data_IF_468287036498
#
_entry.id   IF_468287036498
#
_cell.length_a   1.000
_cell.length_b   1.000
_cell.length_c   1.000
_cell.angle_alpha   90.00
_cell.angle_beta   90.00
_cell.angle_gamma   90.00
#
_symmetry.space_group_name_H-M   'P 1'
#
loop_
_entity.id
_entity.type
_entity.pdbx_description
1 polymer ?
#
# COMPACT_ATOMS: atom_id res chain seq x y z
N UNK A 1 27.64 4.45 34.54
CA UNK A 1 26.33 4.99 33.89
C UNK A 1 26.56 4.97 32.35
N UNK A 2 25.60 3.47 32.01
CA UNK A 2 26.41 3.02 30.34
C UNK A 2 25.68 3.50 29.66
N UNK A 3 26.53 4.64 29.04
CA UNK A 3 25.85 5.05 27.70
C UNK A 3 25.69 4.70 26.13
N UNK A 4 25.68 3.21 25.72
CA UNK A 4 25.58 2.18 24.88
C UNK A 4 23.73 1.74 24.86
N UNK A 5 22.74 2.24 26.00
CA UNK A 5 21.15 1.91 25.76
C UNK A 5 20.52 2.66 25.15
N UNK A 6 20.96 3.76 24.96
CA UNK A 6 20.09 5.24 24.44
C UNK A 6 20.14 5.14 22.59
N UNK A 7 20.90 4.78 22.28
CA UNK A 7 21.12 4.66 20.85
C UNK A 7 20.23 3.25 20.15
N UNK A 8 20.01 2.33 20.82
CA UNK A 8 18.98 0.98 20.36
C UNK A 8 17.58 1.19 19.72
N UNK A 9 16.79 2.16 20.21
CA UNK A 9 15.68 2.44 19.68
C UNK A 9 15.47 3.44 17.75
N UNK A 10 16.33 4.25 18.11
CA UNK A 10 16.32 4.67 16.77
C UNK A 10 17.19 3.81 15.46
N UNK A 11 17.28 3.12 15.77
CA UNK A 11 18.15 2.11 14.67
C UNK A 11 17.49 1.05 14.65
N UNK A 12 16.24 0.68 15.45
CA UNK A 12 15.17 -0.55 14.43
C UNK A 12 14.08 0.66 14.33
N UNK A 13 13.93 1.95 14.43
CA UNK A 13 12.96 2.03 13.81
C UNK A 13 12.97 2.51 12.47
N UNK A 14 14.34 2.89 11.81
CA UNK A 14 14.82 3.42 10.63
C UNK A 14 15.13 2.27 9.85
N UNK A 15 15.56 1.11 10.77
CA UNK A 15 15.22 -0.29 9.77
C UNK A 15 14.04 -0.96 9.38
N UNK A 16 12.96 -1.00 10.54
CA UNK A 16 11.78 -0.78 9.69
C UNK A 16 11.26 -0.31 8.80
N UNK A 17 11.49 0.97 9.27
CA UNK A 17 10.98 2.10 7.94
C UNK A 17 11.71 1.94 6.96
N UNK A 18 13.27 1.20 6.64
CA UNK A 18 13.45 1.01 5.45
C UNK A 18 13.19 -0.17 4.59
N UNK A 19 12.79 -1.27 5.58
CA UNK A 19 12.36 -2.47 5.12
C UNK A 19 10.63 -2.34 4.77
N UNK A 20 10.21 -1.80 5.48
CA UNK A 20 8.59 -1.43 4.90
C UNK A 20 9.18 -0.29 3.68
N UNK A 21 9.89 0.61 3.58
CA UNK A 21 10.40 1.16 2.20
C UNK A 21 10.66 0.19 0.84
N UNK A 22 11.05 -0.79 1.21
CA UNK A 22 11.66 -1.84 0.25
C UNK A 22 10.49 -2.62 -0.04
N UNK A 23 9.67 -2.73 1.22
CA UNK A 23 8.38 -3.63 0.95
C UNK A 23 7.74 -3.14 -0.33
N UNK A 24 7.35 -2.01 -0.30
CA UNK A 24 6.35 -0.90 -0.55
C UNK A 24 6.97 -0.72 -2.64
N UNK A 25 8.28 -1.00 -2.56
CA UNK A 25 9.16 -0.50 -3.87
C UNK A 25 8.89 -1.47 -4.45
N UNK A 26 9.26 -2.69 -3.85
CA UNK A 26 8.81 -4.53 -4.40
C UNK A 26 7.39 -4.18 -5.10
N UNK A 27 6.27 -4.22 -4.17
CA UNK A 27 5.20 -4.14 -4.30
C UNK A 27 4.72 -3.60 -5.89
N UNK A 28 5.15 -1.80 -5.54
CA UNK A 28 5.26 -1.19 -6.66
C UNK A 28 5.38 -1.88 -7.91
N UNK A 29 6.28 -1.95 -8.01
CA UNK A 29 7.44 -2.79 -9.45
C UNK A 29 7.02 -3.74 -10.08
N UNK A 30 5.92 -4.54 -9.18
CA UNK A 30 5.35 -6.07 -9.46
C UNK A 30 3.85 -5.13 -10.32
N UNK A 31 3.46 -4.29 -9.11
CA UNK A 31 2.42 -3.63 -9.92
C UNK A 31 2.52 -3.01 -11.33
N UNK A 32 3.40 -2.68 -11.49
CA UNK A 32 4.01 -1.59 -12.37
C UNK A 32 4.02 -2.26 -13.90
N UNK A 33 4.65 -3.46 -13.61
CA UNK A 33 5.08 -4.44 -14.39
C UNK A 33 4.27 -5.67 -14.75
N UNK A 34 3.46 -6.16 -13.85
CA UNK A 34 2.22 -6.76 -14.13
C UNK A 34 1.11 -5.86 -15.07
N UNK A 35 1.07 -4.59 -14.56
CA UNK A 35 0.12 -4.01 -15.63
C UNK A 35 0.47 -3.55 -17.18
N UNK A 36 1.50 -3.63 -17.56
CA UNK A 36 2.19 -3.60 -18.91
C UNK A 36 2.14 -4.90 -19.39
N UNK A 37 2.21 -6.12 -18.69
CA UNK A 37 1.93 -7.36 -19.35
C UNK A 37 0.50 -7.42 -19.61
N UNK A 38 -0.42 -7.35 -18.10
CA UNK A 38 -1.77 -7.26 -18.60
C UNK A 38 -2.78 -6.53 -19.44
N UNK A 39 -2.19 -5.62 -19.74
CA UNK A 39 -2.20 -4.71 -20.75
C UNK A 39 -2.19 -4.55 -22.31
N UNK A 40 -1.73 -6.08 -22.48
CA UNK A 40 -1.83 -6.74 -23.88
C UNK A 40 -2.83 -7.51 -23.82
N UNK A 41 -3.83 -7.77 -23.14
CA UNK A 41 -4.34 -8.75 -23.71
C UNK A 41 -5.84 -8.17 -22.72
N UNK A 42 -5.89 -7.31 -21.80
CA UNK A 42 -7.04 -6.54 -21.50
C UNK A 42 -7.31 -4.98 -22.00
N UNK A 43 -8.01 -4.12 -21.60
CA UNK A 43 -8.45 -2.89 -21.38
C UNK A 43 -7.66 -2.20 -20.24
N UNK A 44 -7.54 -0.72 -20.02
CA UNK A 44 -6.90 -0.24 -19.28
C UNK A 44 -6.79 -0.54 -17.96
N UNK A 45 -7.84 -0.16 -17.73
CA UNK A 45 -8.96 -0.46 -16.12
C UNK A 45 -8.66 -1.74 -15.70
N UNK A 46 -8.72 -2.66 -16.53
CA UNK A 46 -8.68 -4.35 -16.21
C UNK A 46 -7.03 -4.65 -15.78
N UNK A 47 -6.34 -4.01 -16.39
CA UNK A 47 -4.78 -4.48 -16.13
C UNK A 47 -4.26 -3.43 -15.14
N UNK A 48 -4.98 -2.71 -14.79
CA UNK A 48 -4.96 -1.81 -13.38
C UNK A 48 -5.19 -2.93 -12.70
N UNK A 49 -6.03 -3.23 -12.27
CA UNK A 49 -6.73 -3.65 -11.55
C UNK A 49 -5.85 -5.27 -11.17
N UNK A 50 -5.89 -5.99 -11.93
CA UNK A 50 -4.75 -7.01 -12.26
C UNK A 50 -3.18 -7.19 -11.94
N UNK A 51 -3.02 -5.93 -12.44
CA UNK A 51 -1.69 -5.38 -11.61
C UNK A 51 -1.55 -5.27 -9.88
N UNK A 52 -2.50 -4.67 -9.61
CA UNK A 52 -2.68 -4.32 -8.09
C UNK A 52 -2.78 -5.72 -7.34
N UNK A 53 -3.35 -6.84 -8.17
CA UNK A 53 -4.12 -8.14 -7.02
C UNK A 53 -2.76 -8.74 -6.92
N UNK A 54 -2.17 -9.22 -8.24
CA UNK A 54 -0.91 -9.64 -8.70
C UNK A 54 0.09 -9.33 -7.89
N UNK A 55 0.25 -7.99 -7.56
CA UNK A 55 1.09 -7.06 -6.35
C UNK A 55 0.94 -7.77 -5.06
N UNK A 56 -0.40 -7.44 -4.97
CA UNK A 56 -0.50 -7.76 -3.36
C UNK A 56 -0.88 -9.24 -2.68
N UNK A 57 -0.77 -10.39 -3.79
CA UNK A 57 -0.42 -11.42 -3.54
C UNK A 57 0.51 -11.89 -3.59
N UNK A 58 1.91 -11.34 -4.35
CA UNK A 58 3.14 -11.43 -4.27
C UNK A 58 4.24 -11.05 -2.78
N UNK A 59 3.39 -9.82 -2.69
CA UNK A 59 3.95 -9.06 -1.52
C UNK A 59 3.13 -9.73 -0.09
N UNK A 60 2.39 -10.44 -0.41
CA UNK A 60 1.52 -10.81 0.98
C UNK A 60 2.33 -12.02 1.76
N UNK A 61 2.86 -12.39 1.60
CA UNK A 61 4.40 -13.55 1.97
C UNK A 61 5.57 -12.98 2.51
N UNK A 62 5.89 -11.94 1.88
CA UNK A 62 7.12 -10.87 2.70
C UNK A 62 6.48 -10.27 3.68
N UNK A 63 5.31 -9.72 3.43
CA UNK A 63 4.85 -8.50 4.18
C UNK A 63 4.08 -9.46 5.44
N UNK A 64 4.09 -11.05 5.48
CA UNK A 64 3.15 -11.61 6.47
C UNK A 64 4.55 -12.10 7.37
N UNK A 65 6.16 -12.15 6.81
CA UNK A 65 6.59 -12.87 7.41
C UNK A 65 7.37 -11.53 7.94
N UNK A 66 8.13 -10.56 7.43
CA UNK A 66 8.47 -9.11 8.33
C UNK A 66 7.48 -8.39 9.20
N UNK A 67 6.41 -7.79 8.58
CA UNK A 67 5.79 -6.89 9.43
C UNK A 67 4.70 -7.84 10.36
N UNK A 68 4.31 -9.14 10.39
CA UNK A 68 3.35 -9.78 11.54
C UNK A 68 4.38 -10.70 12.55
N UNK A 69 6.04 -11.01 11.99
CA UNK A 69 6.66 -11.35 12.95
C UNK A 69 7.11 -10.81 14.27
N UNK A 70 6.59 -9.33 13.86
CA UNK A 70 7.40 -8.33 14.83
C UNK A 70 6.34 -8.23 15.72
N UNK A 71 4.50 -8.50 15.69
CA UNK A 71 3.99 -8.31 16.94
C UNK A 71 3.28 -9.93 17.52
N UNK A 72 4.18 -10.11 18.33
CA UNK A 72 3.84 -11.16 19.45
C UNK A 72 2.48 -10.62 19.93
N UNK A 73 1.58 -10.28 19.16
CA UNK A 73 -0.07 -9.99 19.69
C UNK A 73 -0.58 -11.17 19.21
N UNK A 74 -1.35 -11.97 19.77
CA UNK A 74 -2.20 -13.30 19.42
C UNK A 74 -3.46 -13.03 18.99
N UNK A 75 -3.47 -12.07 17.52
CA UNK A 75 -4.70 -11.29 17.39
C UNK A 75 -4.56 -11.57 15.64
N UNK A 76 -3.48 -12.30 15.11
CA UNK A 76 -3.35 -12.40 13.61
C UNK A 76 -4.27 -11.99 12.69
N UNK A 77 -5.04 -12.82 12.74
CA UNK A 77 -6.50 -12.78 12.04
C UNK A 77 -7.25 -11.32 12.45
N UNK A 78 -7.25 -10.77 12.81
CA UNK A 78 -7.74 -9.30 13.08
C UNK A 78 -7.31 -8.26 12.44
N UNK A 79 -6.04 -8.70 12.43
CA UNK A 79 -4.63 -7.72 11.75
C UNK A 79 -4.85 -7.90 10.34
N UNK A 80 -5.14 -9.10 10.01
CA UNK A 80 -4.87 -9.64 8.74
C UNK A 80 -6.37 -8.91 7.69
N UNK A 81 -6.88 -8.93 8.82
CA UNK A 81 -8.58 -8.58 7.87
C UNK A 81 -8.46 -6.85 7.96
N UNK A 82 -7.75 -5.93 8.81
CA UNK A 82 -8.03 -4.61 8.90
C UNK A 82 -6.67 -4.71 7.70
N UNK A 83 -5.73 -5.28 7.68
CA UNK A 83 -4.61 -4.60 6.34
C UNK A 83 -5.33 -5.23 5.21
N UNK A 84 -6.20 -5.80 4.63
CA UNK A 84 -6.84 -6.67 3.76
C UNK A 84 -7.80 -5.16 2.93
N UNK A 85 -8.56 -4.81 4.31
CA UNK A 85 -9.49 -3.56 3.84
C UNK A 85 -8.74 -2.50 3.80
N UNK A 86 -7.61 -2.11 4.04
CA UNK A 86 -7.19 -1.46 3.55
C UNK A 86 -6.56 -1.33 2.31
N UNK A 87 -5.78 -2.30 1.62
CA UNK A 87 -5.69 -2.80 0.75
C UNK A 87 -6.65 -2.84 -0.55
N UNK A 88 -8.00 -3.02 -0.15
CA UNK A 88 -9.14 -2.85 -1.34
C UNK A 88 -9.23 -1.78 -1.62
N UNK A 89 -9.58 -0.49 -0.18
CA UNK A 89 -9.41 0.88 -0.53
C UNK A 89 -8.37 1.33 -1.21
N UNK A 90 -7.36 1.00 -0.93
CA UNK A 90 -6.42 1.55 -1.95
C UNK A 90 -6.12 0.73 -3.34
N UNK A 91 -6.98 0.02 -3.59
CA UNK A 91 -6.98 -0.94 -5.17
C UNK A 91 -8.12 0.41 -5.67
N UNK A 92 -9.26 0.55 -4.87
CA UNK A 92 -10.32 1.21 -5.60
C UNK A 92 -9.80 2.86 -5.48
N UNK A 93 -8.99 3.13 -5.11
CA UNK A 93 -8.31 4.50 -5.16
C UNK A 93 -7.54 4.57 -6.14
N UNK A 94 -6.60 3.30 -6.68
CA UNK A 94 -5.74 2.95 -7.90
C UNK A 94 -6.62 3.62 -9.07
N UNK A 95 -7.93 2.46 -9.34
CA UNK A 95 -8.57 1.82 -10.42
C UNK A 95 -8.90 3.37 -10.75
N UNK A 96 -9.58 3.84 -10.05
CA UNK A 96 -10.43 5.11 -9.78
C UNK A 96 -9.68 6.22 -10.47
N UNK A 97 -8.61 6.48 -9.41
CA UNK A 97 -7.58 7.76 -10.15
C UNK A 97 -6.88 7.27 -11.53
N UNK A 98 -6.25 5.88 -11.56
CA UNK A 98 -5.51 5.88 -12.57
C UNK A 98 -7.08 6.49 -13.96
N UNK A 99 -8.16 5.88 -13.73
CA UNK A 99 -8.65 5.68 -14.69
C UNK A 99 -9.32 7.53 -14.93
N UNK A 100 -9.98 7.86 -14.28
CA UNK A 100 -10.07 9.58 -13.94
C UNK A 100 -8.94 10.20 -14.62
N UNK A 101 -7.71 10.37 -14.47
CA UNK A 101 -6.45 11.31 -14.60
C UNK A 101 -6.34 10.40 -16.50
N UNK A 102 -6.33 9.27 -16.92
CA UNK A 102 -6.22 9.11 -18.07
C UNK A 102 -7.01 9.67 -19.06
N UNK A 103 -8.58 9.26 -18.16
CA UNK A 103 -9.82 10.05 -19.52
C UNK A 103 -9.97 11.31 -19.45
N UNK A 104 -9.69 12.46 -18.23
CA UNK A 104 -10.03 13.35 -18.20
C UNK A 104 -8.59 14.36 -18.28
N UNK A 105 -7.29 14.10 -18.15
CA UNK A 105 -6.46 15.04 -18.20
C UNK A 105 -5.67 14.47 -18.67
N UNK A 106 -4.73 13.05 -19.41
CA UNK A 106 -4.07 12.83 -20.03
C UNK A 106 -4.39 12.72 -21.65
N UNK A 107 -5.63 12.47 -22.14
CA UNK A 107 -6.47 12.09 -23.30
C UNK A 107 -6.28 13.35 -23.71
N UNK A 108 -6.63 14.18 -22.72
CA UNK A 108 -7.18 15.64 -23.20
C UNK A 108 -5.74 16.32 -23.81
N UNK A 109 -4.87 16.40 -22.92
CA UNK A 109 -3.48 16.91 -23.04
C UNK A 109 -2.72 16.73 -23.80
N UNK A 110 -3.12 15.18 -24.22
CA UNK A 110 -1.64 14.52 -25.35
C UNK A 110 -2.98 13.60 -26.24
N UNK A 111 -3.76 14.37 -27.54
CA UNK A 111 -4.51 13.26 -28.03
C UNK A 111 -3.66 12.62 -28.79
N UNK A 112 -2.38 13.28 -29.51
CA UNK A 112 -1.66 12.03 -30.65
C UNK A 112 -1.74 10.21 -29.95
N UNK A 113 -2.04 9.93 -31.13
CA UNK A 113 -2.57 8.26 -30.86
C UNK A 113 -1.19 7.40 -30.11
N UNK A 114 0.24 8.09 -30.81
CA UNK A 114 1.28 7.91 -30.44
C UNK A 114 1.58 7.59 -29.40
N UNK A 115 1.38 8.86 -28.43
CA UNK A 115 1.08 8.70 -26.96
C UNK A 115 0.34 8.27 -26.11
N UNK A 116 -0.03 7.15 -26.95
CA UNK A 116 -0.86 5.96 -26.06
C UNK A 116 -0.07 5.84 -24.72
N UNK A 117 0.79 5.00 -25.04
CA UNK A 117 1.78 3.93 -24.04
C UNK A 117 1.85 5.30 -22.94
N UNK A 118 2.29 6.43 -23.29
CA UNK A 118 2.71 7.40 -22.02
C UNK A 118 1.71 8.22 -21.15
N UNK A 119 0.40 8.13 -22.12
CA UNK A 119 -0.42 8.83 -21.46
C UNK A 119 -0.70 7.74 -20.01
N UNK A 120 -1.23 6.58 -20.55
CA UNK A 120 -1.87 5.36 -19.75
C UNK A 120 -0.61 5.16 -18.61
N UNK A 121 0.72 5.05 -19.30
CA UNK A 121 1.84 5.09 -17.53
C UNK A 121 1.66 6.34 -17.29
N UNK A 122 1.63 7.57 -17.50
CA UNK A 122 1.80 8.82 -16.28
C UNK A 122 -0.19 8.26 -15.68
N UNK A 123 -0.78 8.34 -16.18
CA UNK A 123 -2.33 7.72 -15.54
C UNK A 123 -2.09 7.00 -14.71
N UNK A 124 -1.18 5.40 -14.49
CA UNK A 124 -0.87 4.66 -13.75
C UNK A 124 -0.46 4.95 -12.95
N UNK A 125 0.60 6.01 -12.77
CA UNK A 125 2.16 6.32 -11.86
C UNK A 125 0.95 7.21 -11.11
N UNK A 126 0.56 8.05 -11.34
CA UNK A 126 -0.50 8.99 -10.55
C UNK A 126 -1.24 8.13 -9.30
N UNK A 127 -2.34 6.86 -10.00
CA UNK A 127 -3.03 6.09 -9.55
C UNK A 127 -2.31 5.46 -8.23
N UNK A 128 -1.51 4.86 -8.42
CA UNK A 128 -0.39 4.43 -7.48
C UNK A 128 0.31 5.15 -6.63
N UNK A 129 0.40 6.34 -6.92
CA UNK A 129 1.10 7.21 -5.93
C UNK A 129 -0.18 7.75 -5.08
N UNK A 130 -1.65 7.78 -5.46
CA UNK A 130 -2.46 7.91 -4.43
C UNK A 130 -2.80 6.98 -3.69
N UNK A 131 -3.15 5.71 -4.42
CA UNK A 131 -2.92 4.22 -3.34
C UNK A 131 -1.84 3.91 -2.77
N UNK A 132 -0.98 4.61 -2.77
CA UNK A 132 0.26 4.64 -1.48
C UNK A 132 -0.20 5.39 -0.45
N UNK A 133 -0.35 6.87 -0.33
CA UNK A 133 -1.42 7.83 0.08
C UNK A 133 -2.30 7.07 1.18
N UNK A 134 -3.32 6.23 0.47
CA UNK A 134 -4.81 6.08 1.04
C UNK A 134 -3.98 4.81 1.95
N UNK A 135 -2.96 4.20 1.59
CA UNK A 135 -2.55 2.58 2.29
C UNK A 135 -1.77 3.40 3.39
N UNK A 136 -1.00 4.40 3.69
CA UNK A 136 -0.46 4.67 4.12
C UNK A 136 -1.35 5.51 5.70
N UNK A 137 -2.27 6.39 5.03
CA UNK A 137 -2.89 7.19 5.84
C UNK A 137 -3.73 6.71 6.12
N UNK A 138 -4.45 4.67 6.04
CA UNK A 138 -5.49 4.03 6.18
C UNK A 138 -4.67 3.48 7.35
N UNK A 139 -3.61 2.99 7.35
CA UNK A 139 -3.28 2.32 8.25
C UNK A 139 -2.31 3.18 9.34
N UNK A 140 -2.13 4.54 9.25
CA UNK A 140 -1.77 5.27 10.16
C UNK A 140 -3.05 5.59 10.62
N UNK A 141 -3.99 5.66 10.65
CA UNK A 141 -5.45 5.86 11.21
C UNK A 141 -6.20 4.76 11.75
N UNK A 142 -6.07 3.55 11.40
CA UNK A 142 -6.56 2.08 11.97
C UNK A 142 -5.92 1.71 12.60
N UNK A 143 -4.40 1.59 12.48
CA UNK A 143 -3.51 0.36 13.37
C UNK A 143 -3.06 1.72 14.70
N UNK A 144 -2.62 2.58 14.66
CA UNK A 144 -2.41 3.59 15.32
C UNK A 144 -3.27 4.16 16.58
N UNK A 145 -4.61 4.43 16.02
CA UNK A 145 -5.72 4.73 16.96
C UNK A 145 -6.18 3.49 17.74
N UNK A 146 -5.63 2.14 17.28
CA UNK A 146 -6.74 1.47 18.26
C UNK A 146 -5.64 0.89 19.12
N UNK A 147 -4.92 1.31 19.80
CA UNK A 147 -3.99 1.05 21.11
C UNK A 147 -4.54 2.05 22.15
N UNK A 148 -4.61 2.77 22.27
CA UNK A 148 -4.80 3.73 23.18
C UNK A 148 -6.73 3.67 23.51
N UNK A 149 -7.10 3.85 22.45
CA UNK A 149 -8.68 3.95 23.04
C UNK A 149 -8.82 2.36 23.76
N UNK A 150 -8.27 0.61 23.58
CA UNK A 150 -9.07 -0.23 23.92
C UNK A 150 -8.38 -0.44 25.53
N UNK A 151 -6.76 0.06 25.47
CA UNK A 151 -6.53 0.01 26.77
C UNK A 151 -6.95 1.29 28.15
N UNK A 152 -7.58 2.32 27.42
CA UNK A 152 -8.81 3.20 28.15
C UNK A 152 -10.17 2.73 28.69
N UNK A 153 -10.22 1.86 27.77
CA UNK A 153 -11.99 0.81 27.97
C UNK A 153 -11.06 -0.12 28.59
N UNK A 154 -10.41 -0.70 28.65
CA UNK A 154 -10.21 -1.80 29.96
C UNK A 154 -9.53 -1.17 31.04
N UNK A 155 -8.71 -0.70 31.31
CA UNK A 155 -9.17 0.09 32.59
C UNK A 155 -9.99 0.90 33.10
N UNK A 156 -11.28 1.20 32.62
CA UNK A 156 -12.17 1.83 33.13
C UNK A 156 -13.21 0.81 33.58
N UNK A 157 -13.01 -0.37 33.38
CA UNK A 157 -14.53 -2.01 33.60
C UNK A 157 -13.27 -2.50 34.75
N UNK A 158 -12.45 -1.92 35.06
CA UNK A 158 -11.44 -3.11 35.87
C UNK A 158 -11.33 -2.24 37.34
N UNK A 159 -12.28 -0.67 37.33
CA UNK A 159 -12.27 0.22 38.48
C UNK A 159 -13.52 0.07 38.96
#
# INVERSE_FOLDING_TARGET
MNVSSIQQPKQREFKDLFTFFLTALLGASINFISRIFYRTYFDFDTSVLCGYLTATILTFIPTKRYAFSAGKTGNTGREAVKFLGIALIALVVQVYVAKYTLEWIATPLFPSPELKLWRETGAHLVGMGMSFLANYFGHKMLTFRSTGVYDRLRSRSAS
#
